data_IF_221979457545
#
_entry.id   IF_221979457545
#
_cell.length_a   1.000
_cell.length_b   1.000
_cell.length_c   1.000
_cell.angle_alpha   90.00
_cell.angle_beta   90.00
_cell.angle_gamma   90.00
#
_symmetry.space_group_name_H-M   'P 1'
#
loop_
_entity.id
_entity.type
_entity.pdbx_description
1 polymer ?
#
# COMPACT_ATOMS: atom_id res chain seq x y z
N UNK A 1 -2.59 31.99 -4.42
CA UNK A 1 -3.50 32.64 -3.41
C UNK A 1 -4.36 31.08 -3.68
N UNK A 2 -4.63 30.52 -2.51
CA UNK A 2 -5.86 29.34 -2.30
C UNK A 2 -7.26 30.12 -2.84
N UNK A 3 -7.46 29.35 -4.07
CA UNK A 3 -9.08 29.01 -4.49
C UNK A 3 -9.75 29.07 -3.63
N UNK A 4 -9.82 28.30 -2.11
CA UNK A 4 -10.66 28.09 -1.49
C UNK A 4 -10.40 29.24 -0.47
N UNK A 5 -11.96 29.87 -0.36
CA UNK A 5 -12.26 31.48 0.12
C UNK A 5 -12.19 31.30 1.45
N UNK A 6 -13.28 30.67 1.77
CA UNK A 6 -13.68 30.84 3.57
C UNK A 6 -12.77 29.26 4.12
N UNK A 7 -12.70 30.27 5.51
CA UNK A 7 -11.76 29.14 6.42
C UNK A 7 -12.99 27.88 6.62
N UNK A 8 -14.49 27.79 6.72
CA UNK A 8 -15.11 26.63 7.04
C UNK A 8 -14.53 25.66 5.78
N UNK A 9 -14.80 26.09 4.56
CA UNK A 9 -14.38 24.91 3.45
C UNK A 9 -13.04 24.77 3.21
N UNK A 10 -12.02 25.68 3.84
CA UNK A 10 -10.52 24.95 3.75
C UNK A 10 -10.63 23.90 5.19
N UNK A 11 -11.49 24.08 6.35
CA UNK A 11 -11.41 22.97 7.53
C UNK A 11 -11.86 22.15 6.68
N UNK A 12 -13.20 21.75 6.32
CA UNK A 12 -13.62 20.52 5.69
C UNK A 12 -12.59 20.18 4.37
N UNK A 13 -12.18 21.05 3.33
CA UNK A 13 -11.02 20.12 2.67
C UNK A 13 -9.62 19.50 3.60
N UNK A 14 -9.49 19.79 4.66
CA UNK A 14 -8.29 19.83 5.59
C UNK A 14 -9.19 18.10 6.34
N UNK A 15 -10.11 18.17 7.16
CA UNK A 15 -10.70 16.79 7.88
C UNK A 15 -10.90 15.84 6.51
N UNK A 16 -11.31 16.31 5.20
CA UNK A 16 -11.26 15.05 3.94
C UNK A 16 -10.11 14.79 3.26
N UNK A 17 -9.01 15.81 3.32
CA UNK A 17 -7.94 15.19 2.65
C UNK A 17 -6.48 15.31 3.48
N UNK A 18 -6.48 15.40 4.58
CA UNK A 18 -5.15 15.89 5.41
C UNK A 18 -5.31 14.45 6.00
N UNK A 19 -3.93 13.35 5.49
CA UNK A 19 -4.16 12.09 5.93
C UNK A 19 -3.33 12.01 7.37
N UNK A 20 -3.44 11.01 7.70
CA UNK A 20 -2.90 10.24 9.38
C UNK A 20 -2.49 9.43 9.48
N UNK A 21 -1.33 9.20 9.38
CA UNK A 21 -0.62 7.49 9.39
C UNK A 21 -1.47 6.85 11.17
N UNK A 22 -1.98 5.93 10.76
CA UNK A 22 -3.16 5.16 12.28
C UNK A 22 -2.72 3.85 12.73
N UNK A 23 -1.61 3.45 11.73
CA UNK A 23 -1.09 2.01 11.42
C UNK A 23 -0.89 1.70 12.76
N UNK A 24 -0.35 2.04 13.82
CA UNK A 24 0.09 2.20 15.17
C UNK A 24 1.95 1.95 15.07
N UNK A 25 2.38 1.83 14.05
CA UNK A 25 3.94 2.36 13.75
C UNK A 25 4.65 3.08 14.41
N UNK A 26 5.88 3.16 14.36
CA UNK A 26 6.26 4.67 14.85
C UNK A 26 6.52 5.36 13.30
N UNK A 27 6.74 6.50 13.74
CA UNK A 27 6.80 7.84 12.82
C UNK A 27 7.82 7.46 11.52
N UNK A 28 8.60 6.79 11.64
CA UNK A 28 9.88 6.73 10.86
C UNK A 28 9.45 4.72 10.13
N UNK A 29 8.81 4.12 10.39
CA UNK A 29 8.63 2.65 10.07
C UNK A 29 8.12 2.99 8.51
N UNK A 30 7.19 3.56 7.91
CA UNK A 30 6.99 4.27 7.14
C UNK A 30 7.70 4.54 5.82
N UNK A 31 8.69 5.23 5.86
CA UNK A 31 10.29 6.16 5.51
C UNK A 31 11.44 5.01 5.10
N UNK A 32 11.31 3.57 5.86
CA UNK A 32 11.97 2.12 5.96
C UNK A 32 11.34 1.20 4.83
N UNK A 33 10.33 0.93 5.94
CA UNK A 33 9.37 -0.30 5.35
C UNK A 33 9.01 0.14 3.70
N UNK A 34 8.18 0.79 3.40
CA UNK A 34 7.23 0.92 2.23
C UNK A 34 8.90 0.75 0.95
N UNK A 35 9.55 1.39 1.17
CA UNK A 35 11.20 1.07 -0.14
C UNK A 35 11.17 -0.51 -0.06
N UNK A 36 11.78 -1.01 1.38
CA UNK A 36 11.87 -2.22 1.66
C UNK A 36 11.02 -3.45 1.19
N UNK A 37 9.75 -2.92 1.16
CA UNK A 37 8.86 -3.83 0.65
C UNK A 37 8.48 -3.99 -0.75
N UNK A 38 8.13 -2.65 -1.55
CA UNK A 38 8.60 -2.47 -3.07
C UNK A 38 9.78 -3.38 -3.26
N UNK A 39 11.05 -2.90 -3.01
CA UNK A 39 12.34 -3.87 -3.76
C UNK A 39 12.13 -5.84 -3.33
N UNK A 40 11.63 -5.96 -2.18
CA UNK A 40 11.49 -7.24 -2.01
C UNK A 40 10.29 -7.65 -2.77
N UNK A 41 9.06 -7.02 -3.34
CA UNK A 41 7.95 -7.84 -4.24
C UNK A 41 8.41 -7.65 -5.51
N UNK A 42 9.29 -6.73 -5.95
CA UNK A 42 10.26 -7.23 -7.19
C UNK A 42 11.34 -7.64 -7.36
N UNK A 43 12.29 -8.09 -6.54
CA UNK A 43 12.64 -9.07 -6.10
C UNK A 43 12.33 -10.17 -6.37
N UNK A 44 11.29 -10.54 -6.10
CA UNK A 44 10.39 -11.77 -5.88
C UNK A 44 9.82 -12.08 -7.30
N UNK A 45 9.53 -11.23 -7.75
CA UNK A 45 8.74 -10.85 -9.04
C UNK A 45 9.86 -11.73 -9.83
N UNK A 46 11.00 -10.91 -9.68
CA UNK A 46 12.08 -11.23 -10.62
C UNK A 46 12.78 -12.83 -10.70
N UNK A 47 12.62 -13.34 -9.49
CA UNK A 47 13.32 -14.44 -9.33
C UNK A 47 12.77 -15.37 -9.72
N UNK A 48 11.06 -15.20 -9.57
CA UNK A 48 10.24 -16.47 -9.53
C UNK A 48 10.18 -15.80 -11.74
N UNK A 49 10.11 -15.38 -12.05
CA UNK A 49 9.92 -15.21 -14.06
C UNK A 49 11.43 -15.72 -13.94
N UNK A 50 12.62 -15.10 -13.33
CA UNK A 50 13.94 -15.82 -14.06
C UNK A 50 13.97 -17.49 -14.03
N UNK A 51 13.55 -17.74 -12.71
CA UNK A 51 13.08 -19.69 -12.73
C UNK A 51 12.54 -20.05 -13.35
N UNK A 52 11.20 -19.50 -13.99
CA UNK A 52 10.66 -20.04 -14.84
C UNK A 52 10.93 -20.12 -16.22
N UNK A 53 11.75 -18.95 -16.67
CA UNK A 53 12.43 -18.43 -17.62
C UNK A 53 13.59 -19.80 -18.12
N UNK A 54 14.14 -20.33 -16.89
CA UNK A 54 15.25 -21.25 -16.87
C UNK A 54 14.96 -22.50 -17.19
N UNK A 55 13.64 -22.86 -16.67
CA UNK A 55 12.81 -23.84 -17.05
C UNK A 55 12.20 -24.18 -18.76
N UNK A 56 12.09 -23.09 -18.57
CA UNK A 56 11.21 -22.77 -20.13
C UNK A 56 12.33 -23.28 -21.39
N UNK A 57 13.43 -22.66 -20.78
CA UNK A 57 14.53 -22.68 -22.20
C UNK A 57 15.00 -24.43 -22.29
N UNK A 58 14.50 -25.00 -21.36
CA UNK A 58 14.44 -27.03 -21.54
C UNK A 58 13.07 -27.61 -22.02
N UNK A 59 11.71 -26.81 -22.12
CA UNK A 59 10.66 -27.23 -22.59
C UNK A 59 10.19 -27.73 -24.61
N UNK A 60 9.73 -28.70 -24.15
CA UNK A 60 9.56 -29.12 -25.94
C UNK A 60 8.56 -28.07 -26.24
N UNK A 61 7.71 -27.67 -25.82
CA UNK A 61 6.88 -26.97 -26.49
C UNK A 61 6.82 -25.16 -25.64
N UNK A 62 7.21 -23.92 -26.36
CA UNK A 62 7.27 -22.71 -26.40
C UNK A 62 6.08 -21.85 -26.37
N UNK A 63 4.76 -22.83 -26.44
CA UNK A 63 3.43 -22.10 -25.87
C UNK A 63 3.43 -22.53 -24.32
N UNK A 64 3.68 -23.31 -23.64
CA UNK A 64 3.54 -23.83 -22.82
C UNK A 64 4.50 -23.40 -21.82
N UNK A 65 5.57 -23.29 -22.25
CA UNK A 65 6.55 -22.63 -21.46
C UNK A 65 6.52 -20.98 -21.33
N UNK A 66 5.95 -19.93 -22.08
CA UNK A 66 5.02 -18.90 -22.18
C UNK A 66 4.22 -18.62 -21.30
N UNK A 67 3.54 -19.63 -21.07
CA UNK A 67 2.19 -19.62 -20.57
C UNK A 67 2.40 -20.00 -18.97
N UNK A 68 2.94 -20.53 -18.71
CA UNK A 68 4.25 -21.06 -17.48
C UNK A 68 4.75 -19.50 -16.64
N UNK A 69 5.16 -19.38 -17.64
CA UNK A 69 6.35 -17.83 -17.70
C UNK A 69 5.12 -16.00 -17.05
N UNK A 70 4.25 -16.50 -17.74
CA UNK A 70 3.08 -15.46 -17.49
C UNK A 70 1.92 -15.57 -16.15
N UNK A 71 1.96 -16.89 -15.82
CA UNK A 71 1.08 -17.40 -14.83
C UNK A 71 2.09 -16.87 -13.79
N UNK A 72 3.17 -17.27 -13.76
CA UNK A 72 3.86 -16.87 -12.68
C UNK A 72 3.89 -15.72 -12.45
N UNK A 73 4.16 -14.93 -12.91
CA UNK A 73 4.27 -13.37 -12.91
C UNK A 73 3.44 -12.80 -12.63
N UNK A 74 1.87 -13.28 -13.66
CA UNK A 74 0.54 -13.02 -12.73
C UNK A 74 0.19 -13.17 -10.84
N UNK A 75 0.91 -13.84 -10.91
CA UNK A 75 0.74 -14.08 -9.21
C UNK A 75 1.47 -13.68 -8.74
N UNK A 76 3.05 -13.05 -9.09
CA UNK A 76 3.77 -12.65 -8.54
C UNK A 76 3.16 -11.04 -8.10
N UNK A 77 2.57 -10.42 -9.56
CA UNK A 77 2.16 -9.19 -9.52
C UNK A 77 0.61 -9.07 -8.75
N UNK A 78 -0.10 -9.94 -8.40
CA UNK A 78 -0.85 -10.04 -7.25
C UNK A 78 -1.01 -10.07 -5.77
N UNK A 79 0.31 -10.98 -5.50
CA UNK A 79 1.08 -10.62 -4.26
C UNK A 79 1.85 -9.34 -4.36
N UNK A 80 1.96 -8.61 -4.89
CA UNK A 80 3.09 -7.87 -4.59
C UNK A 80 2.48 -6.83 -3.75
N UNK A 81 3.89 -6.32 -2.97
CA UNK A 81 3.12 -5.24 -2.33
C UNK A 81 2.57 -3.83 -2.57
N UNK A 82 1.47 -3.60 -1.86
CA UNK A 82 0.97 -2.08 -2.13
C UNK A 82 0.33 -1.32 -0.81
N UNK A 83 0.66 0.10 -1.21
CA UNK A 83 0.63 1.27 -0.32
C UNK A 83 -0.73 1.04 0.02
N UNK A 84 -1.08 1.01 0.87
CA UNK A 84 -2.55 1.61 1.67
C UNK A 84 -2.38 2.79 2.16
N UNK A 85 -3.58 3.95 1.18
CA UNK A 85 -3.46 4.99 2.25
C UNK A 85 -4.00 5.54 3.13
N UNK A 86 -3.50 6.77 3.73
CA UNK A 86 -3.40 7.12 5.36
C UNK A 86 -4.91 7.38 5.41
N UNK A 87 -5.47 7.32 6.63
CA UNK A 87 -7.04 7.86 7.05
C UNK A 87 -7.04 9.03 7.22
N UNK A 88 -8.19 9.94 6.79
CA UNK A 88 -8.70 11.34 6.77
C UNK A 88 -8.60 11.73 8.23
N UNK A 89 -8.22 13.17 8.71
CA UNK A 89 -7.99 13.52 9.21
C UNK A 89 -9.28 13.33 10.10
N UNK A 90 -10.33 13.75 9.53
CA UNK A 90 -12.03 14.04 10.35
C UNK A 90 -12.17 12.66 11.06
N UNK A 91 -11.38 11.30 10.20
CA UNK A 91 -11.91 9.95 10.97
C UNK A 91 -11.00 9.89 12.09
N UNK A 92 -10.07 10.32 12.10
CA UNK A 92 -9.04 10.05 13.53
C UNK A 92 -9.56 10.82 14.04
N UNK A 93 -10.15 11.85 14.50
CA UNK A 93 -10.75 12.87 15.42
C UNK A 93 -11.93 12.45 16.13
N UNK A 94 -12.40 12.10 15.09
CA UNK A 94 -13.73 10.99 15.80
C UNK A 94 -13.81 9.97 16.57
N UNK A 95 -12.58 9.01 16.33
CA UNK A 95 -12.08 8.15 16.62
C UNK A 95 -11.01 8.55 18.10
N UNK A 96 -10.73 9.33 17.90
CA UNK A 96 -9.98 10.48 19.51
C UNK A 96 -10.95 10.71 20.53
N UNK A 97 -12.15 11.42 20.00
CA UNK A 97 -12.93 11.80 20.77
C UNK A 97 -13.65 10.58 21.11
N UNK A 98 -14.31 9.69 20.49
CA UNK A 98 -14.83 8.68 21.28
C UNK A 98 -14.14 7.50 22.07
N UNK A 99 -12.62 7.54 21.95
CA UNK A 99 -11.85 7.12 22.89
C UNK A 99 -11.50 7.98 24.41
N UNK A 100 -11.75 8.90 24.33
CA UNK A 100 -11.61 10.34 25.23
C UNK A 100 -13.43 9.51 26.22
N UNK A 101 -14.28 10.23 25.44
CA UNK A 101 -15.54 9.74 26.59
C UNK A 101 -15.66 8.83 26.52
N UNK A 102 -15.12 7.22 26.42
CA UNK A 102 -15.44 6.04 26.88
C UNK A 102 -14.06 6.31 28.01
N UNK A 103 -13.12 6.72 28.51
CA UNK A 103 -12.45 6.99 29.40
C UNK A 103 -13.27 7.47 30.31
N UNK A 104 -13.80 8.92 30.35
CA UNK A 104 -14.50 9.83 31.26
C UNK A 104 -15.43 8.98 31.92
N UNK A 105 -16.13 7.71 31.05
CA UNK A 105 -17.50 7.02 31.81
C UNK A 105 -17.14 5.86 32.54
N UNK A 106 -15.36 5.79 32.33
CA UNK A 106 -14.43 4.45 33.23
C UNK A 106 -14.32 4.48 34.79
#
# INVERSE_FOLDING_TARGET
>A
MSTVKSPQAKKRLSLARDGRNDFGENAKASRKNIPRAKARSIRAERRGVGQALAVSIQAADPIDAEMKVREVSASKARAAFRKYPDKPLGEVLIRKQARRRSAEES
#
